data_IF_889496527074
#
_entry.id   IF_889496527074
#
_cell.length_a   1.000
_cell.length_b   1.000
_cell.length_c   1.000
_cell.angle_alpha   90.00
_cell.angle_beta   90.00
_cell.angle_gamma   90.00
#
_symmetry.space_group_name_H-M   'P 1'
#
loop_
_entity.id
_entity.type
_entity.pdbx_description
1 polymer ?
#
# COMPACT_ATOMS: atom_id res chain seq x y z
N UNK A 1 -5.75 -11.51 15.19
CA UNK A 1 -4.59 -11.43 15.65
C UNK A 1 -3.15 -11.95 15.20
N UNK A 2 -2.14 -11.37 15.06
CA UNK A 2 -0.84 -11.92 14.74
C UNK A 2 0.20 -11.97 15.74
N UNK A 3 1.05 -12.72 16.17
CA UNK A 3 2.05 -12.55 16.99
C UNK A 3 3.42 -13.26 16.46
N UNK A 4 4.73 -12.39 16.37
CA UNK A 4 5.81 -12.91 15.58
C UNK A 4 6.88 -12.74 16.44
N UNK A 5 7.33 -13.95 16.86
CA UNK A 5 8.33 -14.61 17.76
C UNK A 5 9.15 -15.73 17.71
N UNK A 6 10.16 -15.88 18.75
CA UNK A 6 10.92 -16.88 18.35
C UNK A 6 10.65 -18.19 19.06
N UNK A 7 10.60 -19.49 18.37
CA UNK A 7 10.27 -20.40 18.40
C UNK A 7 11.32 -21.36 19.33
N UNK A 8 12.78 -20.97 19.47
CA UNK A 8 13.66 -21.61 19.65
C UNK A 8 14.46 -19.89 20.60
N UNK A 9 15.77 -20.47 21.35
CA UNK A 9 16.31 -19.13 21.60
C UNK A 9 16.92 -18.51 20.75
N UNK A 10 16.80 -17.49 20.48
CA UNK A 10 17.15 -16.64 20.10
C UNK A 10 18.66 -15.91 20.42
N UNK A 11 19.50 -15.21 19.53
CA UNK A 11 20.72 -14.66 20.10
C UNK A 11 20.89 -13.67 19.88
N UNK A 12 21.08 -12.09 21.13
CA UNK A 12 21.05 -11.26 21.04
C UNK A 12 22.10 -10.46 21.32
N UNK A 13 22.39 -9.39 21.60
CA UNK A 13 23.61 -8.84 21.24
C UNK A 13 23.27 -7.14 22.64
N UNK A 14 23.78 -7.87 24.18
CA UNK A 14 23.89 -7.11 25.07
C UNK A 14 24.00 -5.57 25.07
N UNK A 15 23.21 -4.82 25.38
CA UNK A 15 23.72 -3.96 25.18
C UNK A 15 23.39 -3.27 24.08
N UNK A 16 22.45 -3.82 22.90
CA UNK A 16 22.03 -3.08 21.67
C UNK A 16 21.60 -2.28 21.66
N UNK A 17 21.98 -0.96 20.83
CA UNK A 17 22.07 0.67 21.18
C UNK A 17 21.64 1.35 19.37
N UNK A 18 22.19 0.48 18.87
CA UNK A 18 22.27 0.67 16.62
C UNK A 18 21.53 -0.34 16.12
N UNK A 19 20.78 -0.23 15.24
CA UNK A 19 20.11 -1.35 14.24
C UNK A 19 21.25 -1.84 13.48
N UNK A 20 22.63 -1.71 13.04
CA UNK A 20 23.70 -2.34 12.72
C UNK A 20 24.69 -3.28 13.66
N UNK A 21 23.94 -3.71 15.08
CA UNK A 21 24.39 -4.43 15.78
C UNK A 21 24.27 -6.04 15.22
N UNK A 22 23.31 -5.97 14.71
CA UNK A 22 22.52 -7.87 14.51
C UNK A 22 21.78 -8.08 16.09
N UNK A 23 21.93 -9.01 15.98
CA UNK A 23 21.20 -10.25 17.02
C UNK A 23 19.49 -10.19 17.04
N UNK A 24 18.76 -10.41 17.83
CA UNK A 24 17.63 -10.81 18.21
C UNK A 24 17.16 -9.26 18.09
N UNK A 25 17.53 -8.30 18.74
CA UNK A 25 16.58 -6.98 18.55
C UNK A 25 16.87 -5.81 17.52
N UNK A 26 17.77 -6.58 16.35
CA UNK A 26 17.71 -6.13 14.95
C UNK A 26 16.65 -6.59 13.86
N UNK A 27 16.17 -7.82 14.27
CA UNK A 27 14.93 -8.50 13.36
C UNK A 27 14.05 -7.81 13.87
N UNK A 28 13.71 -7.83 14.96
CA UNK A 28 12.42 -6.95 15.42
C UNK A 28 12.58 -5.25 15.31
N UNK A 29 13.42 -4.90 15.35
CA UNK A 29 12.98 -3.67 15.52
C UNK A 29 13.09 -3.15 13.43
N UNK A 30 13.47 -4.32 12.98
CA UNK A 30 13.48 -4.03 11.32
C UNK A 30 11.95 -4.86 10.45
N UNK A 31 11.58 -5.53 11.56
CA UNK A 31 9.70 -5.76 11.61
C UNK A 31 8.94 -4.56 12.17
N UNK A 32 9.75 -3.98 12.83
CA UNK A 32 8.50 -2.23 13.27
C UNK A 32 8.92 -1.93 12.38
N UNK A 33 10.03 -1.36 11.81
CA UNK A 33 10.45 -0.39 10.50
C UNK A 33 9.81 -0.81 9.33
N UNK A 34 9.57 -1.91 9.05
CA UNK A 34 8.72 -2.43 7.93
C UNK A 34 7.38 -2.34 8.12
N UNK A 35 6.34 -2.97 9.01
CA UNK A 35 5.54 -2.57 9.49
C UNK A 35 4.96 -1.07 9.79
N UNK A 36 5.75 -0.56 10.63
CA UNK A 36 5.15 1.05 10.82
C UNK A 36 5.19 1.98 10.07
N UNK A 37 6.47 1.84 9.21
CA UNK A 37 6.73 3.10 8.54
C UNK A 37 6.77 2.58 6.91
N UNK A 38 7.18 1.14 6.94
CA UNK A 38 6.51 1.29 5.77
C UNK A 38 5.06 0.59 5.23
N UNK A 39 4.67 0.79 6.21
CA UNK A 39 3.06 0.19 6.55
C UNK A 39 2.61 -1.45 5.44
N UNK A 40 4.07 -2.05 6.02
CA UNK A 40 3.20 -3.39 5.12
C UNK A 40 2.52 -3.97 6.32
N UNK A 41 1.73 -4.79 5.41
CA UNK A 41 1.25 -6.29 6.37
C UNK A 41 2.35 -7.31 7.48
N UNK A 42 2.36 -7.50 8.34
CA UNK A 42 2.78 -8.75 9.16
C UNK A 42 3.63 -9.56 8.53
N UNK A 43 2.90 -10.02 7.65
CA UNK A 43 3.57 -11.18 6.57
C UNK A 43 4.82 -10.77 6.05
N UNK A 44 5.10 -9.58 5.11
CA UNK A 44 5.62 -9.11 4.25
C UNK A 44 6.78 -8.50 5.14
N UNK A 45 6.16 -8.05 6.31
CA UNK A 45 7.22 -6.93 7.28
C UNK A 45 8.43 -7.87 7.88
N UNK A 46 7.58 -9.34 8.52
CA UNK A 46 8.22 -9.84 8.93
C UNK A 46 9.64 -10.81 7.60
N UNK A 47 9.23 -11.04 6.30
CA UNK A 47 9.53 -11.42 5.51
C UNK A 47 11.40 -11.12 4.91
N UNK A 48 10.48 -9.16 4.96
CA UNK A 48 11.59 -8.07 5.00
C UNK A 48 12.68 -7.91 5.80
N UNK A 49 12.01 -8.10 6.92
CA UNK A 49 13.10 -8.33 7.92
C UNK A 49 13.71 -9.37 7.99
N UNK A 50 14.01 -10.28 8.01
CA UNK A 50 14.36 -11.65 7.50
C UNK A 50 15.48 -11.30 6.35
N UNK A 51 14.89 -11.01 5.34
CA UNK A 51 15.32 -10.24 4.06
C UNK A 51 16.84 -9.44 4.67
N UNK A 52 16.27 -8.30 5.06
CA UNK A 52 17.59 -7.74 6.03
C UNK A 52 18.19 -8.20 6.60
N UNK A 53 18.01 -8.57 7.60
CA UNK A 53 18.97 -9.88 8.02
C UNK A 53 19.81 -10.73 7.78
N UNK A 54 19.22 -11.19 6.67
CA UNK A 54 20.45 -12.08 6.11
C UNK A 54 21.32 -11.10 5.21
N UNK A 55 21.12 -10.27 4.97
CA UNK A 55 22.07 -9.82 3.54
C UNK A 55 23.28 -8.54 4.74
N UNK A 56 22.63 -8.21 5.94
CA UNK A 56 23.67 -7.55 6.48
C UNK A 56 24.45 -8.37 7.99
N UNK A 57 23.56 -9.14 8.33
CA UNK A 57 24.15 -10.06 9.60
C UNK A 57 24.72 -11.70 9.47
N UNK A 58 24.96 -12.11 8.02
CA UNK A 58 24.49 -13.95 7.86
C UNK A 58 25.98 -13.80 6.67
N UNK A 59 26.85 -12.99 6.68
CA UNK A 59 28.13 -13.07 5.95
C UNK A 59 29.30 -13.47 7.11
N UNK A 60 30.42 -14.40 6.16
CA UNK A 60 31.33 -14.89 6.70
C UNK A 60 32.65 -13.70 7.52
N UNK A 61 32.36 -11.84 6.64
CA UNK A 61 33.14 -11.38 7.80
C UNK A 61 32.19 -10.59 8.85
N UNK A 62 30.98 -10.85 9.64
CA UNK A 62 30.57 -10.20 10.67
C UNK A 62 30.67 -11.45 11.89
N UNK A 63 31.09 -10.66 13.07
CA UNK A 63 31.38 -11.29 14.28
C UNK A 63 30.24 -12.18 14.50
N UNK A 64 30.40 -13.53 14.52
CA UNK A 64 29.45 -14.42 14.79
C UNK A 64 28.25 -14.54 13.85
N UNK A 65 28.62 -14.40 12.31
CA UNK A 65 28.13 -14.76 11.18
C UNK A 65 27.49 -16.14 10.79
N UNK A 66 28.11 -17.26 11.67
CA UNK A 66 27.12 -18.18 11.78
C UNK A 66 26.06 -18.56 12.78
N UNK A 67 26.09 -17.39 14.27
CA UNK A 67 24.58 -17.45 14.95
C UNK A 67 23.49 -16.86 14.12
N UNK A 68 24.30 -16.17 13.71
CA UNK A 68 23.06 -15.18 12.95
C UNK A 68 22.11 -15.28 12.21
N UNK A 69 22.23 -16.73 11.17
CA UNK A 69 21.20 -17.50 10.50
C UNK A 69 19.96 -18.01 11.51
N UNK A 70 20.63 -18.57 12.85
CA UNK A 70 19.50 -19.13 13.76
C UNK A 70 18.45 -17.95 14.16
N UNK A 71 18.78 -16.93 14.27
CA UNK A 71 17.86 -16.00 13.98
C UNK A 71 16.57 -15.89 13.13
N UNK A 72 17.08 -16.36 11.72
CA UNK A 72 16.09 -16.07 10.69
C UNK A 72 14.90 -17.39 10.72
N UNK A 73 15.72 -18.33 11.14
CA UNK A 73 14.98 -19.77 11.28
C UNK A 73 13.47 -19.66 12.60
N UNK A 74 14.87 -19.02 13.32
CA UNK A 74 13.73 -18.72 14.89
C UNK A 74 12.36 -18.29 14.76
N UNK A 75 12.44 -17.30 14.29
CA UNK A 75 11.27 -15.87 14.29
C UNK A 75 10.19 -16.63 13.08
N UNK A 76 9.13 -16.20 13.73
CA UNK A 76 7.87 -17.06 13.33
C UNK A 76 6.69 -15.98 13.33
N UNK A 77 5.93 -16.16 12.43
CA UNK A 77 4.54 -15.54 12.45
C UNK A 77 3.59 -16.33 12.55
N UNK A 78 2.55 -15.98 13.67
CA UNK A 78 1.16 -16.72 14.24
C UNK A 78 -0.01 -15.75 14.01
N UNK A 79 -0.90 -16.55 13.40
CA UNK A 79 -1.65 -15.96 13.28
C UNK A 79 -2.24 -15.16 11.69
N UNK A 80 -2.75 -14.43 11.64
CA UNK A 80 -3.02 -14.20 9.55
C UNK A 80 -1.98 -13.11 9.34
N UNK A 81 -1.02 -13.56 7.96
CA UNK A 81 0.18 -12.56 7.86
C UNK A 81 -0.40 -11.55 7.18
N UNK A 82 -1.48 -11.37 6.68
CA UNK A 82 -2.33 -10.34 5.87
C UNK A 82 -2.39 -9.06 6.70
N UNK A 83 -2.97 -9.06 8.42
CA UNK A 83 -2.64 -8.02 9.24
C UNK A 83 -1.61 -6.90 9.39
N UNK A 84 -2.10 -6.18 8.97
CA UNK A 84 -1.40 -4.72 9.12
C UNK A 84 -1.43 -3.30 9.94
N UNK A 85 -0.80 -2.61 9.55
CA UNK A 85 -1.44 -0.75 10.04
C UNK A 85 -1.28 0.05 8.64
N UNK A 86 -1.25 -1.14 7.56
CA UNK A 86 -1.72 -0.57 6.37
C UNK A 86 -3.35 -0.48 6.26
N UNK A 87 -3.60 0.97 6.72
CA UNK A 87 -5.48 0.77 6.35
C UNK A 87 -5.65 0.12 5.07
N UNK A 88 -6.94 -0.75 5.56
CA UNK A 88 -7.55 -1.11 4.60
C UNK A 88 -7.35 -0.06 3.12
N UNK A 89 -7.33 -0.59 1.93
CA UNK A 89 -6.87 0.41 0.77
C UNK A 89 -8.47 0.98 0.51
N UNK A 90 -8.37 2.32 0.24
CA UNK A 90 -10.23 2.82 0.18
C UNK A 90 -9.33 4.14 -0.78
N UNK A 91 -10.80 4.23 -1.18
CA UNK A 91 -11.21 5.02 -2.70
C UNK A 91 -12.30 5.61 -2.77
N UNK A 92 -12.31 7.24 -2.49
CA UNK A 92 -13.26 7.73 -2.43
C UNK A 92 -13.68 8.77 -3.72
N UNK A 93 -14.90 9.58 -3.70
CA UNK A 93 -15.13 10.61 -4.31
C UNK A 93 -15.06 11.64 -3.71
N UNK A 94 -14.86 12.88 -3.63
CA UNK A 94 -14.45 13.90 -2.82
C UNK A 94 -14.89 15.34 -3.60
N UNK A 95 -14.64 16.79 -3.10
CA UNK A 95 -14.45 17.89 -3.64
C UNK A 95 -12.78 18.55 -4.43
N UNK A 96 -12.86 19.58 -4.12
CA UNK A 96 -11.37 20.14 -5.14
C UNK A 96 -10.11 20.34 -3.32
N UNK A 97 -10.95 20.08 -1.83
CA UNK A 97 -10.62 20.08 -0.60
C UNK A 97 -10.25 18.28 -0.25
N UNK A 98 -10.64 17.86 -0.76
CA UNK A 98 -10.24 16.29 -0.59
C UNK A 98 -11.21 16.29 0.85
N UNK A 99 -12.43 16.97 1.05
CA UNK A 99 -13.82 16.80 1.89
C UNK A 99 -14.09 15.37 0.79
N UNK A 100 -14.89 14.24 1.33
CA UNK A 100 -15.83 13.26 1.04
C UNK A 100 -17.15 13.89 0.32
N UNK A 101 -17.48 13.76 -1.19
CA UNK A 101 -18.65 14.08 -1.40
C UNK A 101 -19.40 12.87 -2.62
N UNK A 102 -20.65 12.55 -2.48
CA UNK A 102 -21.06 11.22 -3.39
C UNK A 102 -22.23 11.27 -3.96
N UNK A 103 -23.02 12.47 -4.34
CA UNK A 103 -23.36 13.21 -4.96
C UNK A 103 -23.18 14.22 -6.01
N UNK A 104 -22.71 14.83 -6.78
CA UNK A 104 -22.61 15.62 -7.67
C UNK A 104 -23.50 16.35 -8.46
N UNK A 105 -23.94 17.61 -8.94
CA UNK A 105 -24.96 18.41 -9.80
C UNK A 105 -24.44 18.36 -11.49
N UNK A 106 -24.58 18.87 -12.43
CA UNK A 106 -24.73 20.15 -13.53
C UNK A 106 -22.87 20.93 -13.19
N UNK A 107 -22.43 21.13 -13.79
CA UNK A 107 -21.23 22.55 -13.30
C UNK A 107 -20.60 21.78 -12.59
N UNK A 108 -20.59 20.95 -12.02
CA UNK A 108 -19.55 20.40 -10.73
C UNK A 108 -18.62 19.54 -11.25
N UNK A 109 -17.16 19.49 -9.99
CA UNK A 109 -16.35 18.51 -10.49
C UNK A 109 -16.28 17.65 -9.87
N UNK A 110 -15.59 16.60 -10.05
CA UNK A 110 -15.65 15.39 -9.62
C UNK A 110 -14.26 14.99 -9.65
N UNK A 111 -13.66 15.03 -8.01
CA UNK A 111 -12.61 14.81 -8.17
C UNK A 111 -12.86 13.28 -7.21
N UNK A 112 -11.10 12.69 -7.07
CA UNK A 112 -11.51 11.17 -6.37
C UNK A 112 -9.79 11.69 -5.90
N UNK A 113 -9.63 10.75 -4.10
CA UNK A 113 -8.55 10.18 -3.30
C UNK A 113 -8.77 8.92 -2.98
N UNK A 114 -7.25 8.52 -2.28
CA UNK A 114 -7.11 7.59 -1.95
C UNK A 114 -5.99 7.36 -1.13
N UNK A 115 -6.09 6.06 0.06
CA UNK A 115 -5.02 5.98 0.50
C UNK A 115 -4.94 4.18 1.12
N UNK A 116 -3.92 3.57 1.59
CA UNK A 116 -3.55 2.31 1.50
C UNK A 116 -3.41 1.58 0.43
N UNK A 117 -3.13 2.15 -0.61
CA UNK A 117 -2.50 1.44 -2.06
C UNK A 117 -1.36 1.17 -1.84
N UNK A 118 -0.77 0.33 -2.65
CA UNK A 118 0.65 -0.15 -2.83
C UNK A 118 1.60 1.34 -3.12
N UNK A 119 2.33 1.44 -2.57
CA UNK A 119 3.27 2.87 -2.59
C UNK A 119 4.21 2.99 -3.92
N UNK A 120 4.41 4.26 -3.63
CA UNK A 120 5.28 4.34 -5.21
C UNK A 120 4.48 3.24 -6.96
N UNK A 121 3.37 3.62 -7.21
CA UNK A 121 3.03 3.07 -7.95
C UNK A 121 1.63 3.77 -8.87
N UNK A 122 1.61 3.45 -10.09
CA UNK A 122 1.19 4.70 -10.73
C UNK A 122 -0.15 3.52 -10.96
N UNK A 123 -1.54 4.38 -10.92
CA UNK A 123 -2.92 3.54 -11.10
C UNK A 123 -3.51 4.39 -11.88
N UNK A 124 -4.31 3.46 -12.92
CA UNK A 124 -5.41 4.44 -13.33
C UNK A 124 -6.64 4.69 -12.93
N UNK A 125 -7.50 5.41 -12.97
CA UNK A 125 -8.53 6.25 -12.49
C UNK A 125 -9.46 5.40 -13.33
N UNK A 126 -11.23 4.55 -13.02
CA UNK A 126 -12.02 4.09 -14.26
C UNK A 126 -13.31 5.03 -13.27
N UNK A 127 -14.30 5.47 -14.55
CA UNK A 127 -15.63 5.20 -13.76
C UNK A 127 -16.31 4.01 -14.75
N UNK A 128 -16.94 3.59 -13.77
CA UNK A 128 -18.24 2.54 -14.71
C UNK A 128 -19.46 2.61 -13.96
N UNK A 129 -20.09 2.04 -14.77
CA UNK A 129 -21.35 2.16 -13.74
C UNK A 129 -21.97 1.10 -13.00
N UNK A 130 -21.52 -0.09 -12.72
CA UNK A 130 -21.91 -1.01 -11.88
C UNK A 130 -20.43 -1.43 -10.98
N UNK A 131 -19.90 -2.19 -10.09
CA UNK A 131 -18.79 -2.28 -9.00
C UNK A 131 -18.29 -3.95 -9.89
N UNK A 132 -16.97 -3.26 -10.31
CA UNK A 132 -16.06 -4.93 -11.31
C UNK A 132 -15.37 -4.98 -10.30
N UNK A 133 -15.64 -6.70 -10.11
CA UNK A 133 -14.79 -7.31 -9.50
C UNK A 133 -13.10 -7.67 -10.06
N UNK A 134 -12.19 -7.64 -8.98
CA UNK A 134 -10.82 -7.73 -9.69
C UNK A 134 -10.95 -8.99 -11.01
N UNK A 135 -9.92 -9.27 -11.84
CA UNK A 135 -9.87 -9.91 -13.25
C UNK A 135 -11.04 -9.82 -13.82
N UNK A 136 -12.10 -8.80 -13.95
CA UNK A 136 -12.55 -8.42 -14.64
C UNK A 136 -12.30 -7.12 -15.80
N UNK A 137 -13.11 -7.31 -17.13
CA UNK A 137 -12.81 -6.19 -18.10
C UNK A 137 -13.80 -4.68 -17.78
N UNK A 138 -12.73 -4.14 -17.68
CA UNK A 138 -13.42 -2.45 -17.33
C UNK A 138 -13.78 -2.21 -18.70
N UNK A 139 -14.20 -1.04 -18.63
CA UNK A 139 -15.51 -0.94 -20.22
C UNK A 139 -14.99 0.71 -20.25
N UNK A 140 -14.35 0.78 -21.28
CA UNK A 140 -14.09 2.47 -21.60
C UNK A 140 -14.84 3.39 -21.82
N UNK A 141 -16.38 2.84 -22.59
CA UNK A 141 -17.69 3.30 -22.58
C UNK A 141 -18.38 3.44 -21.48
N UNK A 142 -18.07 3.34 -20.60
CA UNK A 142 -19.29 3.95 -19.54
C UNK A 142 -18.80 5.15 -18.74
N UNK A 143 -17.62 5.62 -19.13
CA UNK A 143 -16.80 6.43 -18.53
C UNK A 143 -17.25 7.94 -19.10
N UNK A 144 -18.28 8.72 -18.48
CA UNK A 144 -18.59 9.90 -18.79
C UNK A 144 -18.09 10.74 -18.80
N UNK A 145 -16.79 11.06 -18.34
CA UNK A 145 -15.61 12.03 -18.82
C UNK A 145 -15.39 11.79 -19.87
N UNK A 146 -14.84 10.90 -20.46
CA UNK A 146 -14.65 10.56 -21.87
C UNK A 146 -12.94 10.23 -21.85
N UNK A 147 -12.36 10.50 -20.46
CA UNK A 147 -10.63 9.74 -20.38
C UNK A 147 -10.67 8.97 -19.19
N UNK A 148 -9.62 8.46 -18.83
CA UNK A 148 -9.16 8.22 -17.74
C UNK A 148 -8.27 9.07 -17.44
N UNK A 149 -7.80 9.06 -16.26
CA UNK A 149 -6.56 9.85 -15.41
C UNK A 149 -5.60 8.92 -15.18
N UNK A 150 -4.42 8.89 -14.79
CA UNK A 150 -3.04 8.33 -14.12
C UNK A 150 -3.00 8.99 -12.74
N UNK A 151 -2.98 8.59 -11.65
CA UNK A 151 -2.47 8.62 -10.18
C UNK A 151 -1.44 7.72 -9.87
N UNK A 152 -0.11 8.95 -9.32
CA UNK A 152 1.06 7.79 -8.72
C UNK A 152 0.65 8.43 -6.45
N UNK A 153 1.01 7.36 -6.46
CA UNK A 153 0.56 7.06 -5.00
C UNK A 153 2.37 7.10 -4.40
N UNK A 154 2.23 7.44 -2.86
CA UNK A 154 3.61 7.25 -2.26
C UNK A 154 4.89 8.77 -2.64
N UNK A 155 5.84 8.47 -1.79
CA UNK A 155 6.46 9.99 -1.45
C UNK A 155 7.69 10.18 -2.67
N UNK A 156 7.92 9.31 -3.34
CA UNK A 156 8.28 9.64 -4.73
C UNK A 156 7.63 10.40 -5.73
N UNK A 157 6.45 11.08 -5.23
CA UNK A 157 5.85 12.32 -6.17
C UNK A 157 5.05 13.01 -5.44
N UNK A 158 5.58 13.25 -4.10
CA UNK A 158 5.42 14.13 -2.84
C UNK A 158 4.12 13.74 -1.78
N UNK A 159 3.63 12.85 -2.39
CA UNK A 159 2.34 12.02 -0.95
C UNK A 159 2.80 11.23 -0.02
N UNK A 160 1.96 11.07 0.96
CA UNK A 160 1.79 9.51 2.00
C UNK A 160 1.80 8.68 1.79
N UNK A 161 2.34 7.91 2.20
CA UNK A 161 3.03 6.70 1.96
C UNK A 161 1.47 5.63 1.16
N UNK A 162 1.52 5.15 0.52
CA UNK A 162 -0.11 4.46 -0.22
C UNK A 162 -0.91 5.45 -1.00
N UNK A 163 -0.73 6.80 -0.69
CA UNK A 163 -2.18 7.69 -0.45
C UNK A 163 -1.80 8.86 -2.13
N UNK A 164 -2.46 9.17 -2.97
CA UNK A 164 -2.45 9.98 -3.99
C UNK A 164 -3.49 11.13 -3.68
N UNK A 165 -3.43 12.47 -3.80
CA UNK A 165 -3.83 13.76 -3.23
C UNK A 165 -5.15 14.20 -4.37
N UNK A 166 -6.70 14.50 -3.56
CA UNK A 166 -7.51 15.15 -4.96
C UNK A 166 -7.17 15.03 -6.17
N UNK A 167 -7.86 14.62 -6.92
CA UNK A 167 -7.41 14.25 -9.02
C UNK A 167 -8.59 14.32 -9.25
N UNK A 168 -9.01 15.52 -9.82
CA UNK A 168 -10.03 15.57 -10.96
C UNK A 168 -9.95 14.31 -12.11
N UNK A 169 -11.20 14.00 -11.93
CA UNK A 169 -11.76 12.74 -12.91
C UNK A 169 -12.52 12.94 -13.63
N UNK A 170 -13.56 13.97 -13.60
CA UNK A 170 -14.73 14.73 -14.17
C UNK A 170 -14.62 15.84 -14.14
N UNK A 171 -15.22 16.65 -15.02
CA UNK A 171 -15.97 17.86 -14.91
C UNK A 171 -17.28 17.96 -15.23
N UNK A 172 -18.68 17.88 -15.05
CA UNK A 172 -19.59 17.75 -15.23
C UNK A 172 -20.06 18.93 -16.34
N UNK A 173 -20.79 19.32 -17.21
CA UNK A 173 -21.25 20.00 -17.80
C UNK A 173 -22.14 20.67 -17.41
N UNK A 174 -22.73 21.79 -17.81
CA UNK A 174 -23.42 22.49 -16.49
C UNK A 174 -24.60 22.93 -17.46
N UNK A 175 -24.47 22.07 -18.94
CA UNK A 175 -25.98 22.00 -19.47
C UNK A 175 -26.07 20.52 -19.58
N UNK A 176 -25.44 19.41 -18.80
CA UNK A 176 -25.55 18.25 -18.44
C UNK A 176 -27.15 17.66 -17.90
N UNK A 177 -28.14 16.99 -18.11
CA UNK A 177 -29.14 16.35 -17.93
C UNK A 177 -28.67 15.90 -16.64
N UNK A 178 -29.89 16.37 -15.70
CA UNK A 178 -29.94 16.17 -14.35
C UNK A 178 -30.33 14.25 -14.03
N UNK A 179 -29.71 13.40 -13.67
CA UNK A 179 -29.66 12.45 -13.66
C UNK A 179 -29.70 12.08 -12.18
N UNK A 180 -30.28 10.44 -11.95
CA UNK A 180 -29.62 9.94 -10.46
C UNK A 180 -28.75 8.87 -11.07
N UNK A 181 -28.13 8.96 -12.20
CA UNK A 181 -27.30 7.85 -12.24
C UNK A 181 -26.54 7.32 -11.47
N UNK A 182 -25.91 6.18 -10.99
CA UNK A 182 -24.17 5.68 -9.97
C UNK A 182 -23.75 5.22 -10.52
N UNK A 183 -22.49 5.56 -10.33
CA UNK A 183 -21.07 5.57 -11.04
C UNK A 183 -19.86 4.65 -9.36
N UNK A 184 -19.65 3.64 -10.21
CA UNK A 184 -18.56 3.05 -8.97
C UNK A 184 -17.14 3.73 -9.88
N UNK A 185 -16.29 3.88 -8.73
CA UNK A 185 -14.95 4.55 -9.32
C UNK A 185 -14.00 3.23 -9.05
N UNK A 186 -13.39 3.04 -10.03
CA UNK A 186 -12.12 1.79 -10.18
C UNK A 186 -11.04 2.45 -9.97
N UNK A 187 -9.86 1.60 -8.91
CA UNK A 187 -8.56 1.94 -9.43
C UNK A 187 -7.80 0.78 -9.93
N UNK A 188 -6.96 1.03 -10.90
CA UNK A 188 -6.62 0.19 -12.10
C UNK A 188 -5.20 -0.16 -11.61
N UNK A 189 -4.56 -1.59 -11.21
CA UNK A 189 -2.95 -1.30 -11.40
C UNK A 189 -2.11 -1.41 -12.32
N UNK A 190 -3.20 -1.55 -13.59
CA UNK A 190 -2.51 -2.28 -14.69
C UNK A 190 -1.01 -0.98 -15.18
N UNK A 191 0.05 -1.71 -15.11
CA UNK A 191 0.83 -0.40 -16.19
C UNK A 191 0.65 -1.41 -17.13
N UNK A 192 0.87 -0.29 -18.42
CA UNK A 192 0.38 -0.54 -19.91
C UNK A 192 0.80 -2.08 -19.74
N UNK A 193 0.01 -2.98 -20.25
CA UNK A 193 0.64 -4.50 -20.95
C UNK A 193 0.36 -4.21 -22.07
N UNK A 194 0.82 -3.53 -22.81
CA UNK A 194 0.70 -2.72 -24.35
C UNK A 194 1.93 -4.63 -24.83
N UNK A 195 1.03 -5.74 -25.71
CA UNK A 195 1.68 -6.55 -26.24
C UNK A 195 2.78 -7.66 -25.71
#
# INVERSE_FOLDING_TARGET
MAVAGATRGSYYNPGWQNFSWGGASSIDYAFWWYLILNRQNCGPALYQSKVFYWNNFTGPSWPWGWMHPYNMFTYNLYGDPSLGIGETPWVKSCDSGGTEKNSFEPGEDVYVKGDGLNPDRTYTLWIQNDPVTEGKALATGEDPSGAQETVTTGPANGNQIGAFPPTLIWSIPSDAPVTFHKYDIVVDKRANSGL
#
